data_IF_856387116586
#
_entry.id   IF_856387116586
#
_cell.length_a   1.000
_cell.length_b   1.000
_cell.length_c   1.000
_cell.angle_alpha   90.00
_cell.angle_beta   90.00
_cell.angle_gamma   90.00
#
_symmetry.space_group_name_H-M   'P 1'
#
loop_
_entity.id
_entity.type
_entity.pdbx_description
1 polymer ?
#
# COMPACT_ATOMS: atom_id res chain seq x y z
N UNK A 1 -26.54 0.24 -29.41
CA UNK A 1 -25.94 -0.02 -28.03
C UNK A 1 -24.79 -1.18 -27.71
N UNK A 2 -23.96 -0.71 -27.82
CA UNK A 2 -22.82 -1.80 -27.23
C UNK A 2 -22.61 -2.30 -26.15
N UNK A 3 -22.76 -3.83 -25.60
CA UNK A 3 -22.78 -3.98 -24.54
C UNK A 3 -21.20 -4.69 -24.63
N UNK A 4 -20.48 -4.53 -23.52
CA UNK A 4 -19.34 -5.32 -23.10
C UNK A 4 -19.49 -5.92 -21.70
N UNK A 5 -18.75 -7.64 -22.28
CA UNK A 5 -19.00 -8.49 -21.55
C UNK A 5 -17.61 -8.66 -20.71
N UNK A 6 -17.78 -8.90 -19.27
CA UNK A 6 -16.37 -8.92 -18.37
C UNK A 6 -16.82 -10.32 -18.08
N UNK A 7 -15.66 -11.35 -18.41
CA UNK A 7 -16.32 -12.84 -17.51
C UNK A 7 -15.19 -12.20 -15.77
N UNK A 8 -16.49 -12.52 -15.01
CA UNK A 8 -15.63 -12.16 -13.17
C UNK A 8 -15.00 -13.89 -12.90
N UNK A 9 -15.16 -15.27 -13.35
CA UNK A 9 -15.08 -16.41 -13.42
C UNK A 9 -13.32 -16.23 -13.06
N UNK A 10 -12.81 -16.06 -13.90
CA UNK A 10 -10.76 -15.82 -13.82
C UNK A 10 -10.71 -15.01 -12.55
N UNK A 11 -11.16 -13.84 -12.04
CA UNK A 11 -10.89 -13.20 -10.70
C UNK A 11 -11.24 -14.75 -9.78
N UNK A 12 -12.56 -15.14 -10.06
CA UNK A 12 -12.93 -15.97 -8.97
C UNK A 12 -12.38 -17.42 -8.96
N UNK A 13 -11.89 -17.76 -9.71
CA UNK A 13 -11.57 -19.18 -9.86
C UNK A 13 -9.44 -18.57 -8.91
N UNK A 14 -8.98 -17.60 -9.48
CA UNK A 14 -7.59 -16.98 -8.87
C UNK A 14 -7.76 -16.63 -7.77
N UNK A 15 -8.77 -16.45 -6.99
CA UNK A 15 -8.77 -16.06 -5.79
C UNK A 15 -9.20 -17.46 -5.23
N UNK A 16 -9.95 -18.37 -5.38
CA UNK A 16 -10.22 -19.68 -4.70
C UNK A 16 -8.93 -20.25 -4.64
N UNK A 17 -8.25 -20.55 -5.92
CA UNK A 17 -6.80 -20.95 -5.92
C UNK A 17 -5.93 -20.66 -4.72
N UNK A 18 -5.79 -19.13 -4.48
CA UNK A 18 -4.74 -18.75 -3.25
C UNK A 18 -5.57 -18.76 -2.14
N UNK A 19 -6.66 -19.46 -2.04
CA UNK A 19 -7.56 -19.68 -0.76
C UNK A 19 -7.74 -18.27 0.36
N UNK A 20 -7.92 -17.14 -0.23
CA UNK A 20 -8.48 -16.16 -0.35
C UNK A 20 -9.86 -16.22 0.40
N UNK A 21 -10.77 -17.07 0.03
CA UNK A 21 -12.46 -16.94 0.89
C UNK A 21 -13.20 -15.78 0.54
N UNK A 22 -12.80 -15.04 -0.23
CA UNK A 22 -13.33 -14.15 -0.74
C UNK A 22 -14.53 -14.09 -1.42
N UNK A 23 -15.56 -13.75 -1.19
CA UNK A 23 -17.09 -14.00 -2.69
C UNK A 23 -16.97 -12.66 -3.32
N UNK A 24 -17.22 -12.76 -4.82
CA UNK A 24 -17.62 -11.96 -5.76
C UNK A 24 -16.46 -10.97 -5.86
N UNK A 25 -15.42 -11.71 -6.10
CA UNK A 25 -14.49 -10.42 -6.41
C UNK A 25 -14.88 -9.74 -7.92
N UNK A 26 -14.31 -8.75 -7.86
CA UNK A 26 -14.50 -7.91 -9.53
C UNK A 26 -13.35 -8.56 -10.27
N UNK A 27 -14.01 -8.24 -11.74
CA UNK A 27 -13.22 -8.70 -13.19
C UNK A 27 -12.15 -7.89 -12.82
N UNK A 28 -10.67 -8.43 -13.01
CA UNK A 28 -9.37 -7.88 -13.48
C UNK A 28 -9.37 -6.99 -14.78
N UNK A 29 -9.82 -7.77 -15.70
CA UNK A 29 -10.11 -7.48 -16.90
C UNK A 29 -11.15 -6.23 -17.26
N UNK A 30 -12.25 -6.31 -16.36
CA UNK A 30 -12.99 -5.06 -16.49
C UNK A 30 -12.50 -3.86 -15.52
N UNK A 31 -11.51 -4.10 -14.83
CA UNK A 31 -11.17 -2.83 -13.58
C UNK A 31 -10.12 -2.45 -15.13
N UNK A 32 -8.91 -3.59 -15.49
CA UNK A 32 -8.00 -3.13 -16.64
C UNK A 32 -8.62 -2.34 -18.08
N UNK A 33 -9.69 -2.49 -18.19
CA UNK A 33 -10.31 -1.94 -19.45
C UNK A 33 -10.95 -0.50 -18.73
N UNK A 34 -11.10 -0.44 -17.41
CA UNK A 34 -11.73 1.06 -17.11
C UNK A 34 -10.38 2.23 -16.81
N UNK A 35 -9.18 1.36 -16.18
CA UNK A 35 -8.18 2.29 -16.22
C UNK A 35 -7.16 2.68 -17.63
N UNK A 36 -7.47 1.46 -18.60
CA UNK A 36 -7.52 2.27 -20.02
C UNK A 36 -8.02 3.14 -20.63
N UNK A 37 -8.73 3.84 -20.08
CA UNK A 37 -9.60 5.07 -20.86
C UNK A 37 -8.92 6.05 -20.70
N UNK A 38 -7.88 6.00 -19.59
CA UNK A 38 -7.49 6.78 -19.26
C UNK A 38 -5.92 6.85 -20.00
N UNK A 39 -5.64 8.26 -20.52
CA UNK A 39 -4.36 8.32 -21.51
C UNK A 39 -3.51 8.07 -20.99
N UNK A 40 -2.98 8.26 -19.71
CA UNK A 40 -1.75 8.88 -19.16
C UNK A 40 -1.75 7.34 -18.78
N UNK A 41 -0.50 6.94 -18.76
CA UNK A 41 0.10 5.70 -18.23
C UNK A 41 0.98 5.93 -17.18
N UNK A 42 0.97 7.51 -16.20
CA UNK A 42 1.47 7.76 -15.19
C UNK A 42 0.58 8.55 -14.14
N UNK A 43 -0.16 7.79 -13.76
CA UNK A 43 -1.78 8.15 -13.07
C UNK A 43 -1.33 7.98 -11.90
N UNK A 44 -2.04 8.04 -10.83
CA UNK A 44 -2.85 7.94 -9.69
C UNK A 44 -3.93 6.78 -9.73
N UNK A 45 -4.23 6.39 -9.18
CA UNK A 45 -5.74 5.34 -9.15
C UNK A 45 -6.04 5.16 -7.67
N UNK A 46 -6.86 5.64 -7.34
CA UNK A 46 -7.50 5.93 -5.83
C UNK A 46 -9.27 4.56 -5.54
N UNK A 47 -9.01 3.76 -5.28
CA UNK A 47 -9.63 2.88 -4.68
C UNK A 47 -10.32 3.18 -3.45
N UNK A 48 -11.41 3.81 -3.27
CA UNK A 48 -11.48 3.98 -1.66
C UNK A 48 -12.58 3.49 -0.66
N UNK A 49 -12.95 1.90 -1.72
CA UNK A 49 -13.82 0.51 -1.28
C UNK A 49 -13.15 -0.18 -1.84
N UNK A 50 -11.65 -0.58 -1.78
CA UNK A 50 -10.81 -1.84 -2.65
C UNK A 50 -11.25 -3.36 -2.14
N UNK A 51 -12.12 -3.49 -1.59
CA UNK A 51 -12.13 -4.85 -1.00
C UNK A 51 -11.18 -6.03 -0.83
N UNK A 52 -11.56 -6.60 -1.68
CA UNK A 52 -9.94 -7.41 -1.86
C UNK A 52 -9.10 -6.84 -3.11
N UNK A 53 -9.07 -5.75 -3.29
CA UNK A 53 -7.99 -4.89 -3.72
C UNK A 53 -7.58 -5.40 -5.45
N UNK A 54 -8.74 -5.63 -6.16
CA UNK A 54 -8.98 -5.62 -7.53
C UNK A 54 -7.92 -4.64 -8.04
N UNK A 55 -8.78 -3.52 -7.61
CA UNK A 55 -7.71 -2.61 -8.66
C UNK A 55 -6.50 -2.67 -8.64
N UNK A 56 -5.70 -3.13 -7.40
CA UNK A 56 -4.12 -3.09 -7.64
C UNK A 56 -3.86 -3.96 -8.27
N UNK A 57 -4.65 -4.99 -8.04
CA UNK A 57 -3.74 -6.22 -9.01
C UNK A 57 -3.58 -5.87 -10.32
N UNK A 58 -5.06 -5.45 -11.03
CA UNK A 58 -5.45 -4.66 -12.45
C UNK A 58 -4.31 -3.92 -12.91
N UNK A 59 -4.08 -3.06 -11.94
CA UNK A 59 -2.77 -1.80 -12.04
C UNK A 59 -1.53 -2.51 -12.38
N UNK A 60 -0.80 -3.57 -11.46
CA UNK A 60 0.43 -4.13 -12.30
C UNK A 60 0.09 -4.78 -13.07
N UNK A 61 -0.96 -5.33 -13.70
CA UNK A 61 -0.62 -6.22 -14.90
C UNK A 61 -0.89 -5.44 -16.27
N UNK A 62 -1.66 -4.05 -15.79
CA UNK A 62 -1.58 -3.67 -17.27
C UNK A 62 -0.37 -2.43 -17.44
N UNK A 63 0.35 -1.75 -16.29
CA UNK A 63 1.97 -1.80 -16.10
C UNK A 63 2.76 -2.48 -16.99
N UNK A 64 2.72 -4.27 -16.54
CA UNK A 64 2.98 -4.97 -17.33
C UNK A 64 3.54 -5.65 -18.55
N UNK A 65 1.73 -4.75 -18.99
CA UNK A 65 1.26 -4.83 -20.10
C UNK A 65 1.83 -4.00 -21.15
N UNK A 66 1.98 -2.72 -20.54
CA UNK A 66 2.20 -0.91 -21.61
C UNK A 66 3.44 -0.83 -20.86
N UNK A 67 3.88 -1.35 -20.33
CA UNK A 67 5.10 -0.46 -19.81
C UNK A 67 4.73 0.78 -19.18
N UNK A 68 3.55 1.20 -18.61
CA UNK A 68 3.22 2.18 -17.33
C UNK A 68 3.53 2.35 -16.31
N UNK A 69 3.53 3.42 -15.38
CA UNK A 69 4.07 3.34 -14.49
C UNK A 69 2.82 4.23 -13.18
N UNK A 70 1.87 3.37 -13.41
CA UNK A 70 0.77 3.70 -12.71
C UNK A 70 0.71 3.61 -11.52
N UNK A 71 0.54 4.53 -10.21
CA UNK A 71 0.50 3.97 -8.98
C UNK A 71 -1.02 3.62 -8.05
N UNK A 72 -1.13 3.26 -7.36
CA UNK A 72 -2.54 2.95 -6.86
C UNK A 72 -2.53 3.36 -4.95
N UNK A 73 -3.57 3.80 -4.80
CA UNK A 73 -4.22 4.00 -3.24
C UNK A 73 -5.23 2.89 -3.10
N UNK A 74 -5.10 2.45 -2.19
CA UNK A 74 -6.32 1.63 -1.82
C UNK A 74 -6.58 1.72 -0.44
N UNK A 75 -8.34 2.53 -0.49
CA UNK A 75 -8.27 2.09 1.01
C UNK A 75 -9.76 1.44 1.10
N UNK A 76 -9.59 0.66 2.46
CA UNK A 76 -10.71 -0.09 2.95
C UNK A 76 -10.81 0.09 4.49
N UNK A 77 -11.90 -0.13 5.02
CA UNK A 77 -12.07 -0.33 6.30
C UNK A 77 -11.99 -1.77 6.75
N UNK A 78 -11.14 -1.88 8.11
CA UNK A 78 -10.89 -3.13 8.75
C UNK A 78 -11.86 -4.60 9.13
N UNK A 79 -12.95 -4.39 8.45
CA UNK A 79 -13.92 -5.09 8.19
C UNK A 79 -13.94 -6.93 8.62
N UNK A 80 -14.55 -7.59 9.85
CA UNK A 80 -14.06 -8.53 9.98
C UNK A 80 -14.43 -9.30 9.43
N UNK A 81 -13.68 -10.43 9.02
CA UNK A 81 -14.33 -11.96 8.39
C UNK A 81 -14.92 -12.95 9.59
N UNK A 82 -15.88 -13.52 8.37
CA UNK A 82 -16.72 -14.05 9.49
C UNK A 82 -15.73 -15.38 9.90
N UNK A 83 -16.29 -15.83 11.14
CA UNK A 83 -15.62 -16.81 11.64
C UNK A 83 -15.73 -18.19 11.30
N UNK A 84 -16.70 -18.65 10.77
CA UNK A 84 -16.67 -19.52 10.21
C UNK A 84 -16.07 -19.96 8.38
N UNK A 85 -15.31 -19.10 7.92
CA UNK A 85 -15.03 -18.63 6.84
C UNK A 85 -13.72 -19.41 6.14
N UNK A 86 -13.74 -19.81 5.14
CA UNK A 86 -12.12 -20.36 4.08
C UNK A 86 -10.84 -19.31 4.99
N UNK A 87 -11.48 -18.03 4.88
CA UNK A 87 -10.62 -16.69 4.99
C UNK A 87 -10.02 -16.84 6.34
N UNK A 88 -10.90 -17.16 7.34
CA UNK A 88 -10.46 -17.29 8.74
C UNK A 88 -9.80 -18.34 9.28
N UNK A 89 -10.26 -19.77 8.87
CA UNK A 89 -9.21 -20.92 8.38
C UNK A 89 -7.47 -20.59 7.89
N UNK A 90 -7.62 -19.60 7.07
CA UNK A 90 -6.07 -19.20 6.74
C UNK A 90 -5.36 -18.28 6.77
N UNK A 91 -6.17 -17.60 8.27
CA UNK A 91 -5.16 -16.69 9.09
C UNK A 91 -5.61 -15.04 9.32
N UNK A 92 -6.95 -14.73 8.29
CA UNK A 92 -7.08 -13.66 7.95
C UNK A 92 -7.52 -13.47 8.53
N UNK A 93 -8.03 -12.41 9.84
CA UNK A 93 -9.10 -11.35 10.31
C UNK A 93 -9.97 -10.22 9.83
N UNK A 94 -9.13 -9.66 8.93
CA UNK A 94 -10.09 -8.43 8.38
C UNK A 94 -10.29 -8.48 6.39
N UNK A 95 -11.04 -8.21 5.88
CA UNK A 95 -10.60 -7.62 4.52
C UNK A 95 -9.89 -7.30 4.21
N UNK A 96 -9.23 -6.35 4.76
CA UNK A 96 -7.39 -5.79 4.90
C UNK A 96 -6.59 -6.88 4.24
N UNK A 97 -6.49 -7.19 5.41
CA UNK A 97 -5.90 -8.92 5.31
C UNK A 97 -5.43 -9.62 4.03
N UNK A 98 -6.91 -9.86 3.38
CA UNK A 98 -6.86 -10.50 2.17
C UNK A 98 -6.65 -9.29 1.26
N UNK A 99 -7.00 -8.32 0.96
CA UNK A 99 -6.27 -7.34 0.30
C UNK A 99 -5.00 -7.08 -0.06
N UNK A 100 -4.24 -7.23 1.35
CA UNK A 100 -2.80 -7.05 1.22
C UNK A 100 -2.00 -8.07 0.97
N UNK A 101 -2.36 -9.30 1.29
CA UNK A 101 -2.08 -10.72 0.98
C UNK A 101 -2.72 -10.60 -0.93
N UNK A 102 -3.18 -10.04 -1.38
CA UNK A 102 -3.62 -10.30 -2.71
C UNK A 102 -2.35 -9.71 -3.82
N UNK A 103 -2.41 -8.17 -3.01
CA UNK A 103 -1.04 -7.26 -3.66
C UNK A 103 0.15 -7.84 -3.53
N UNK A 104 0.50 -8.49 -2.44
CA UNK A 104 1.50 -9.42 -2.73
C UNK A 104 1.62 -10.53 -3.67
N UNK A 105 0.44 -11.49 -3.70
CA UNK A 105 0.82 -12.73 -4.67
C UNK A 105 0.48 -12.02 -6.28
N UNK A 106 -0.61 -11.38 -6.11
CA UNK A 106 -0.81 -10.37 -7.75
C UNK A 106 0.44 -10.09 -8.56
N UNK A 107 1.47 -9.40 -7.75
CA UNK A 107 2.61 -8.86 -7.62
C UNK A 107 3.47 -9.60 -8.05
N UNK A 108 3.86 -10.44 -7.27
CA UNK A 108 4.68 -12.08 -7.64
C UNK A 108 4.46 -12.49 -8.99
N UNK A 109 3.03 -13.14 -8.97
CA UNK A 109 2.99 -13.67 -10.51
C UNK A 109 2.93 -12.41 -11.26
N UNK A 110 2.23 -11.61 -11.80
CA UNK A 110 2.63 -10.87 -12.66
C UNK A 110 4.08 -10.74 -13.21
N UNK A 111 4.84 -9.96 -12.34
CA UNK A 111 6.46 -10.59 -12.35
C UNK A 111 6.78 -11.39 -12.93
N UNK A 112 6.03 -12.52 -12.51
CA UNK A 112 6.75 -13.83 -13.35
C UNK A 112 6.31 -14.37 -14.81
N UNK A 113 4.96 -14.19 -14.85
CA UNK A 113 4.46 -14.04 -15.75
C UNK A 113 5.16 -13.20 -17.00
N UNK A 114 5.40 -11.84 -16.75
CA UNK A 114 6.22 -11.28 -17.10
C UNK A 114 7.80 -11.64 -17.53
N UNK A 115 8.40 -12.59 -17.09
CA UNK A 115 9.72 -12.86 -17.01
C UNK A 115 9.76 -14.38 -18.18
N UNK A 116 8.40 -14.82 -17.79
CA UNK A 116 7.69 -16.29 -18.64
C UNK A 116 7.54 -15.45 -20.05
N UNK A 117 6.72 -14.58 -20.13
CA UNK A 117 6.46 -14.10 -21.85
C UNK A 117 7.56 -13.43 -22.50
N UNK A 118 8.91 -12.79 -21.29
CA UNK A 118 10.15 -12.27 -22.02
C UNK A 118 11.06 -13.18 -23.09
N UNK A 119 11.29 -14.60 -21.72
CA UNK A 119 12.27 -15.89 -22.23
C UNK A 119 11.40 -16.45 -23.38
N UNK A 120 9.70 -16.49 -23.91
CA UNK A 120 9.45 -16.62 -24.80
C UNK A 120 9.77 -15.93 -26.20
N UNK A 121 9.55 -15.04 -26.38
CA UNK A 121 9.47 -13.54 -27.25
C UNK A 121 10.98 -13.61 -27.77
N UNK A 122 12.44 -14.10 -26.97
CA UNK A 122 13.90 -13.51 -26.74
C UNK A 122 13.98 -11.89 -26.72
N UNK A 123 15.10 -11.70 -26.91
CA UNK A 123 15.65 -10.52 -27.13
C UNK A 123 15.42 -9.24 -28.03
N UNK A 124 14.53 -9.74 -29.36
CA UNK A 124 13.99 -8.94 -30.50
C UNK A 124 13.04 -8.07 -30.94
N UNK A 125 12.45 -7.61 -29.33
CA UNK A 125 11.11 -6.70 -29.01
C UNK A 125 12.08 -5.50 -28.47
N UNK A 126 11.58 -4.39 -29.17
CA UNK A 126 12.73 -3.09 -28.67
C UNK A 126 11.58 -2.68 -27.58
N UNK A 127 11.13 -3.33 -27.48
CA UNK A 127 9.70 -2.14 -26.33
C UNK A 127 9.23 -3.10 -24.92
N UNK A 128 10.05 -4.26 -24.69
CA UNK A 128 9.94 -5.17 -24.01
C UNK A 128 10.18 -4.27 -22.07
N UNK A 129 8.62 -4.63 -21.85
CA UNK A 129 9.33 -4.27 -20.26
C UNK A 129 10.26 -4.88 -19.32
N UNK A 130 11.49 -4.72 -18.57
CA UNK A 130 11.99 -5.50 -17.87
C UNK A 130 11.03 -5.35 -16.64
N UNK A 131 11.04 -6.62 -16.09
CA UNK A 131 11.11 -7.55 -14.77
C UNK A 131 10.95 -6.69 -13.67
N UNK A 132 12.42 -6.33 -13.74
CA UNK A 132 12.93 -5.33 -12.53
C UNK A 132 12.61 -4.03 -12.11
N UNK A 133 12.50 -3.56 -13.75
CA UNK A 133 11.77 -1.96 -13.77
C UNK A 133 10.15 -2.10 -13.32
N UNK A 134 9.87 -3.38 -12.82
CA UNK A 134 8.08 -3.34 -12.81
C UNK A 134 8.06 -3.21 -10.96
N UNK A 135 7.71 -2.20 -10.42
CA UNK A 135 6.80 -1.90 -9.38
C UNK A 135 5.67 -2.37 -9.09
N UNK A 136 6.56 -3.70 -7.98
CA UNK A 136 5.17 -4.48 -7.34
C UNK A 136 5.04 -4.17 -5.94
N UNK A 137 5.97 -3.37 -5.51
CA UNK A 137 5.69 -2.85 -3.83
C UNK A 137 4.54 -1.84 -3.70
N UNK A 138 4.22 -1.94 -2.40
CA UNK A 138 3.44 -1.44 -1.48
C UNK A 138 3.78 -1.08 0.48
N UNK A 139 3.38 0.17 0.66
CA UNK A 139 3.39 0.81 2.35
C UNK A 139 1.94 0.06 2.42
N UNK A 140 2.07 -0.27 3.55
CA UNK A 140 0.67 -0.20 4.54
C UNK A 140 0.22 0.47 5.45
N UNK A 141 -0.41 1.57 5.93
CA UNK A 141 -0.99 2.67 7.01
C UNK A 141 -2.17 1.71 7.29
N UNK A 142 -2.10 2.33 8.22
CA UNK A 142 -3.25 2.43 9.52
C UNK A 142 -3.60 3.63 9.54
N UNK A 143 -4.93 4.12 9.76
CA UNK A 143 -5.05 5.65 10.19
C UNK A 143 -5.82 5.53 11.82
N UNK A 144 -4.79 6.46 12.25
CA UNK A 144 -4.71 6.61 13.61
C UNK A 144 -4.82 7.93 14.28
N UNK A 145 -5.00 7.91 15.71
CA UNK A 145 -5.34 9.39 16.14
C UNK A 145 -3.71 10.12 15.76
N UNK A 146 -3.25 12.00 16.23
CA UNK A 146 -1.87 11.96 15.99
C UNK A 146 -1.15 11.46 16.91
N UNK A 147 0.03 11.44 17.17
CA UNK A 147 1.03 10.46 17.84
C UNK A 147 1.73 11.94 18.87
N UNK A 148 1.17 13.17 18.80
CA UNK A 148 1.05 14.14 19.62
C UNK A 148 0.62 14.23 20.82
N UNK A 149 1.17 14.43 21.84
CA UNK A 149 -0.20 14.89 22.85
C UNK A 149 -0.51 16.21 22.72
N UNK A 150 -1.93 16.26 23.03
CA UNK A 150 -2.97 17.17 22.74
C UNK A 150 -2.39 18.49 23.90
N UNK A 151 -1.83 19.54 23.12
CA UNK A 151 -2.06 20.77 24.60
C UNK A 151 -3.30 21.13 24.76
N UNK A 152 -3.43 20.67 26.10
CA UNK A 152 -4.71 21.21 27.40
C UNK A 152 -4.32 22.06 28.17
N UNK A 153 -4.04 23.19 27.88
CA UNK A 153 -3.66 24.53 28.77
C UNK A 153 -4.82 24.86 29.29
N UNK A 154 -5.08 24.47 30.25
CA UNK A 154 -6.13 24.48 31.68
C UNK A 154 -5.51 25.29 32.32
N UNK A 155 -5.60 26.55 33.07
CA UNK A 155 -4.70 28.00 33.15
C UNK A 155 -4.32 27.26 34.41
N UNK A 156 -5.02 26.49 35.49
CA UNK A 156 -5.27 26.36 36.99
C UNK A 156 -4.79 24.97 36.55
N UNK A 157 -3.80 24.57 35.54
CA UNK A 157 -3.48 23.15 36.07
C UNK A 157 -2.19 23.03 35.62
N UNK A 158 -1.13 24.68 34.87
CA UNK A 158 0.00 24.47 34.58
C UNK A 158 1.30 23.75 35.01
N UNK A 159 1.34 24.33 36.29
CA UNK A 159 2.18 23.41 37.02
C UNK A 159 2.12 21.86 37.20
N UNK A 160 1.28 21.72 37.16
CA UNK A 160 1.17 19.81 37.32
C UNK A 160 1.09 19.46 35.68
N UNK A 161 0.91 19.91 35.12
CA UNK A 161 0.87 19.68 33.73
C UNK A 161 2.60 19.54 32.99
N UNK A 162 3.47 20.61 33.47
CA UNK A 162 4.56 20.65 32.97
C UNK A 162 5.51 19.21 33.11
N UNK A 163 5.48 18.82 33.70
CA UNK A 163 5.93 17.34 34.07
C UNK A 163 5.18 16.67 33.15
N UNK A 164 4.56 16.19 32.87
CA UNK A 164 3.78 15.74 32.05
C UNK A 164 4.09 16.12 30.68
N UNK A 165 4.51 16.60 30.28
CA UNK A 165 5.58 17.49 28.98
C UNK A 165 6.70 16.75 28.43
N UNK A 166 7.46 16.04 29.57
CA UNK A 166 8.62 15.60 29.36
C UNK A 166 8.83 14.40 27.81
N UNK A 167 7.74 14.24 27.39
CA UNK A 167 7.31 13.56 25.67
C UNK A 167 6.55 14.40 25.21
N UNK A 168 6.54 15.22 23.97
CA UNK A 168 5.86 15.56 23.23
C UNK A 168 5.06 14.69 22.62
N UNK A 169 5.22 13.18 22.63
CA UNK A 169 4.83 12.53 22.01
C UNK A 169 4.04 11.08 22.91
N UNK A 170 3.00 10.53 22.37
CA UNK A 170 2.40 9.55 23.38
C UNK A 170 3.04 7.95 23.28
N UNK A 171 3.08 7.96 24.33
CA UNK A 171 3.92 6.51 25.01
C UNK A 171 3.75 5.14 24.00
N UNK A 172 2.85 4.95 23.62
CA UNK A 172 2.35 3.91 22.93
C UNK A 172 3.04 4.09 21.33
N UNK A 173 3.39 4.77 20.71
CA UNK A 173 4.24 5.08 19.41
C UNK A 173 4.94 4.56 19.05
N UNK A 174 5.00 4.30 17.62
CA UNK A 174 6.44 3.92 17.19
C UNK A 174 7.18 4.64 16.40
N UNK A 175 8.51 4.87 16.60
CA UNK A 175 9.25 6.12 15.85
C UNK A 175 9.03 6.32 14.48
N UNK A 176 8.78 5.00 14.00
CA UNK A 176 7.99 5.04 12.48
C UNK A 176 6.53 5.74 12.15
N UNK A 177 5.75 5.59 13.25
CA UNK A 177 4.16 6.16 13.24
C UNK A 177 4.91 7.48 13.13
N UNK A 178 5.59 8.16 14.49
CA UNK A 178 6.12 9.65 14.46
C UNK A 178 6.69 10.77 13.37
N UNK A 179 7.17 9.25 12.05
CA UNK A 179 8.12 9.69 11.60
C UNK A 179 7.56 9.99 10.27
N UNK A 180 6.15 8.96 9.79
CA UNK A 180 5.19 9.49 8.98
C UNK A 180 4.27 10.16 9.26
N UNK A 181 4.21 10.54 10.28
CA UNK A 181 2.97 11.99 10.89
C UNK A 181 3.89 13.30 10.82
N UNK A 182 5.33 13.16 10.93
CA UNK A 182 6.00 14.21 10.49
C UNK A 182 6.02 14.56 8.97
N UNK A 183 6.10 13.16 8.28
CA UNK A 183 6.22 13.72 6.80
C UNK A 183 5.17 14.01 6.41
N UNK A 184 3.85 13.83 7.02
CA UNK A 184 2.20 13.70 6.19
C UNK A 184 2.11 15.25 6.77
N UNK A 185 2.70 15.41 7.61
CA UNK A 185 2.29 17.16 8.02
C UNK A 185 3.44 18.06 6.73
N UNK A 186 4.84 17.75 6.99
CA UNK A 186 5.20 18.21 5.98
C UNK A 186 5.36 18.25 4.36
N UNK A 187 4.03 17.53 3.65
CA UNK A 187 3.65 17.62 2.48
C UNK A 187 4.74 16.65 1.89
N UNK A 188 4.93 15.44 2.37
CA UNK A 188 6.53 14.93 1.71
C UNK A 188 5.68 13.83 1.19
N UNK A 189 5.83 13.09 0.68
CA UNK A 189 5.12 11.40 -0.10
C UNK A 189 5.25 10.40 1.28
N UNK A 190 4.61 9.71 1.29
CA UNK A 190 4.73 9.00 2.25
C UNK A 190 5.51 7.56 1.53
N UNK A 191 5.31 7.30 0.08
CA UNK A 191 6.30 6.09 -0.69
C UNK A 191 7.81 6.45 -0.64
N UNK A 192 8.25 7.51 -0.46
CA UNK A 192 9.64 8.17 -0.54
C UNK A 192 10.55 7.14 0.65
N UNK A 193 11.92 7.07 0.05
CA UNK A 193 12.10 6.18 0.77
C UNK A 193 13.01 6.94 1.92
N UNK A 194 12.89 5.99 3.13
CA UNK A 194 13.46 6.23 4.30
C UNK A 194 14.84 4.99 4.88
N UNK A 195 16.08 5.92 4.93
CA UNK A 195 17.11 5.13 5.22
C UNK A 195 16.99 5.26 7.22
N UNK A 196 17.65 4.23 7.63
CA UNK A 196 17.82 4.58 9.18
C UNK A 196 19.50 4.29 9.28
N UNK A 197 20.31 5.69 10.38
CA UNK A 197 21.38 5.47 10.06
C UNK A 197 21.67 5.72 11.66
N UNK A 198 22.42 4.85 11.77
CA UNK A 198 22.86 5.26 13.82
C UNK A 198 24.29 5.63 13.27
N UNK A 199 24.43 6.66 14.61
CA UNK A 199 25.67 7.68 14.55
C UNK A 199 25.90 7.50 16.12
N UNK A 200 27.00 6.65 17.12
CA UNK A 200 26.79 6.80 17.69
C UNK A 200 25.75 6.03 19.09
N UNK A 201 24.84 6.46 19.45
CA UNK A 201 23.96 6.04 20.72
C UNK A 201 22.45 6.95 19.72
N UNK A 202 22.75 7.26 18.61
CA UNK A 202 21.54 8.58 18.39
C UNK A 202 21.12 7.83 16.84
N UNK A 203 19.63 7.60 16.34
CA UNK A 203 19.02 6.83 15.57
C UNK A 203 18.46 7.94 14.72
N UNK A 204 18.95 8.05 13.65
CA UNK A 204 18.49 9.46 12.57
C UNK A 204 17.85 8.66 11.41
N UNK A 205 16.61 9.13 10.70
CA UNK A 205 15.84 8.97 9.82
C UNK A 205 15.95 9.90 8.56
N UNK A 206 16.98 9.01 7.43
CA UNK A 206 16.88 10.25 6.25
C UNK A 206 15.85 9.80 5.56
N UNK A 207 15.17 11.05 5.27
CA UNK A 207 13.66 10.55 4.00
C UNK A 207 14.00 11.10 2.94
N UNK A 208 13.78 10.40 1.71
CA UNK A 208 14.23 11.10 0.26
C UNK A 208 15.18 11.67 0.28
N UNK A 209 16.57 10.75 0.67
CA UNK A 209 17.85 11.31 0.22
C UNK A 209 18.68 12.59 0.44
N UNK A 210 18.26 13.02 2.00
CA UNK A 210 18.41 14.58 2.46
C UNK A 210 17.47 15.14 2.14
N UNK A 211 16.39 15.08 2.02
CA UNK A 211 15.27 16.20 1.60
C UNK A 211 14.67 16.31 3.62
N UNK A 212 14.58 15.35 4.40
CA UNK A 212 14.49 15.74 5.91
C UNK A 212 15.51 14.62 6.60
N UNK A 213 15.86 14.96 7.48
CA UNK A 213 16.53 14.03 8.67
C UNK A 213 15.68 14.43 9.97
N UNK A 214 15.33 13.19 10.52
CA UNK A 214 14.38 13.14 11.58
C UNK A 214 14.94 12.11 12.68
N UNK A 215 15.84 13.03 14.03
CA UNK A 215 16.18 12.18 15.12
C UNK A 215 15.21 12.43 16.33
N UNK A 216 14.82 11.04 16.74
CA UNK A 216 13.53 11.18 18.19
C UNK A 216 14.41 11.01 19.11
N UNK A 217 15.51 10.99 19.10
CA UNK A 217 15.93 10.35 20.74
C UNK A 217 16.18 11.30 21.75
N UNK A 218 15.55 11.30 22.88
CA UNK A 218 16.42 12.37 23.50
C UNK A 218 17.21 12.29 24.33
N UNK A 219 17.68 14.16 23.98
CA UNK A 219 19.15 13.74 24.75
C UNK A 219 19.42 13.61 26.16
#
# INVERSE_FOLDING_TARGET
KSVLFFDSQSSTKWMKANKFGFDFPKSTDFIKYIISMIPSKECIILDFFSGSATTAHATMELNAEDGGSRKFIMVQLPELIKENSEAKSEGYHTICDIGEERIRRAGEKVKSDLIEKNNKVGTLLENQVDPDDLDIGFKVFKLGSSNLTEWQAEFDELESNIDLFESNFLNDRSELDILFEIMLKNGLDLTYPVTEISEGSHKIYDVASGNLFVCLNDN
#
